data_IF_020779713163
#
_entry.id   IF_020779713163
#
_cell.length_a   1.000
_cell.length_b   1.000
_cell.length_c   1.000
_cell.angle_alpha   90.00
_cell.angle_beta   90.00
_cell.angle_gamma   90.00
#
_symmetry.space_group_name_H-M   'P 1'
#
loop_
_entity.id
_entity.type
_entity.pdbx_description
1 polymer ?
#
# COMPACT_ATOMS: atom_id res chain seq x y z
N UNK A 1 -9.68 -3.24 19.67
CA UNK A 1 -9.89 -2.15 20.20
C UNK A 1 -9.11 -1.05 18.18
N UNK A 2 -9.90 -0.35 18.05
CA UNK A 2 -9.95 0.41 16.60
C UNK A 2 -8.58 1.60 16.71
N UNK A 3 -7.63 0.91 15.62
CA UNK A 3 -6.39 1.52 15.41
C UNK A 3 -6.19 2.65 14.66
N UNK A 4 -7.44 2.35 13.80
CA UNK A 4 -7.19 3.81 12.55
C UNK A 4 -8.90 3.78 12.10
N UNK A 5 -9.30 4.91 11.72
CA UNK A 5 -10.45 5.53 11.64
C UNK A 5 -10.09 6.36 10.21
N UNK A 6 -10.24 6.39 9.04
CA UNK A 6 -10.62 6.72 7.69
C UNK A 6 -11.68 7.41 7.21
N UNK A 7 -12.12 8.74 6.68
CA UNK A 7 -13.09 8.85 6.28
C UNK A 7 -12.78 9.78 4.81
N UNK A 8 -14.33 9.85 4.04
CA UNK A 8 -13.69 10.30 2.85
C UNK A 8 -14.91 10.82 2.17
N UNK A 9 -15.09 11.92 1.75
CA UNK A 9 -16.26 12.91 0.44
C UNK A 9 -16.54 11.81 -1.05
N UNK A 10 -17.71 10.79 -0.25
CA UNK A 10 -17.85 10.00 -1.39
C UNK A 10 -18.21 10.08 -2.95
N UNK A 11 -16.90 9.60 -3.80
CA UNK A 11 -17.37 10.15 -5.42
C UNK A 11 -16.54 11.52 -5.80
N UNK A 12 -16.27 12.53 -4.90
CA UNK A 12 -16.34 14.05 -5.09
C UNK A 12 -15.74 14.29 -6.20
N UNK A 13 -14.82 14.16 -6.77
CA UNK A 13 -14.00 14.29 -8.32
C UNK A 13 -13.73 12.95 -8.70
N UNK A 14 -13.96 13.16 -10.07
CA UNK A 14 -13.81 11.49 -11.11
C UNK A 14 -12.41 12.00 -11.93
N UNK A 15 -11.86 11.23 -11.36
CA UNK A 15 -10.04 11.18 -12.07
C UNK A 15 -10.16 9.74 -13.14
N UNK A 16 -10.89 9.25 -13.46
CA UNK A 16 -10.28 8.32 -14.60
C UNK A 16 -10.70 8.11 -15.59
N UNK A 17 -11.20 9.93 -15.85
CA UNK A 17 -10.86 10.53 -16.99
C UNK A 17 -9.74 10.42 -17.51
N UNK A 18 -8.68 10.58 -16.89
CA UNK A 18 -7.54 11.15 -17.17
C UNK A 18 -6.48 10.06 -17.53
N UNK A 19 -6.52 9.47 -18.55
CA UNK A 19 -5.56 7.95 -19.11
C UNK A 19 -3.80 8.25 -17.85
N UNK A 20 -3.63 9.43 -17.87
CA UNK A 20 -2.16 9.19 -17.22
C UNK A 20 -2.13 9.11 -16.05
N UNK A 21 -3.30 9.69 -15.04
CA UNK A 21 -3.61 9.19 -13.32
C UNK A 21 -4.37 8.14 -13.13
N UNK A 22 -5.04 7.34 -14.39
CA UNK A 22 -5.84 6.56 -14.27
C UNK A 22 -5.21 4.55 -13.10
N UNK A 23 -3.78 4.77 -13.43
CA UNK A 23 -3.38 3.41 -12.80
C UNK A 23 -2.17 3.76 -12.28
N UNK A 24 -1.32 4.65 -12.62
CA UNK A 24 -0.34 4.96 -12.27
C UNK A 24 0.50 4.68 -10.60
N UNK A 25 -0.66 5.09 -9.69
CA UNK A 25 -0.36 4.48 -8.41
C UNK A 25 -0.39 2.95 -8.35
N UNK A 26 -1.63 2.03 -8.61
CA UNK A 26 -1.36 0.88 -8.71
C UNK A 26 -0.23 0.08 -9.53
N UNK A 27 0.53 0.61 -10.60
CA UNK A 27 1.70 0.18 -11.39
C UNK A 27 2.87 1.12 -10.71
N UNK A 28 3.19 0.86 -9.43
CA UNK A 28 4.21 1.41 -9.09
C UNK A 28 4.68 0.43 -8.14
N UNK A 29 6.12 -0.25 -8.77
CA UNK A 29 7.00 -1.76 -7.66
C UNK A 29 6.41 -1.49 -7.06
N UNK A 30 6.17 -2.37 -6.05
CA UNK A 30 5.89 -2.94 -4.76
C UNK A 30 7.16 -3.62 -3.65
N UNK A 31 8.14 -2.98 -2.64
CA UNK A 31 9.02 -3.36 -2.26
C UNK A 31 8.60 -3.93 -0.71
N UNK A 32 9.09 -5.29 -1.02
CA UNK A 32 8.85 -5.57 0.84
C UNK A 32 9.74 -6.67 1.28
N UNK A 33 10.03 -6.29 2.75
CA UNK A 33 11.24 -6.87 3.24
C UNK A 33 10.81 -8.63 3.78
N UNK A 34 11.28 -9.47 2.99
CA UNK A 34 11.17 -10.89 3.42
C UNK A 34 12.16 -11.66 4.43
N UNK A 35 11.31 -11.79 5.83
CA UNK A 35 12.60 -12.00 6.49
C UNK A 35 11.46 -13.43 6.85
N UNK A 36 12.61 -14.87 7.03
CA UNK A 36 12.46 -15.99 7.64
C UNK A 36 13.53 -16.27 8.81
N UNK A 37 13.48 -16.52 9.93
CA UNK A 37 14.12 -17.07 10.72
C UNK A 37 14.50 -18.67 10.55
N UNK A 38 15.91 -19.08 10.84
CA UNK A 38 15.84 -20.41 11.12
C UNK A 38 15.47 -21.38 12.48
N UNK A 39 15.99 -22.22 12.77
CA UNK A 39 15.59 -23.08 14.19
C UNK A 39 16.74 -22.34 15.12
N UNK A 40 17.30 -21.20 14.98
CA UNK A 40 17.75 -20.91 15.70
C UNK A 40 17.75 -19.56 16.39
N UNK A 41 16.56 -18.77 15.56
CA UNK A 41 16.09 -17.40 15.14
C UNK A 41 16.86 -16.63 14.55
N UNK A 42 18.15 -16.88 14.63
CA UNK A 42 19.11 -15.72 13.53
C UNK A 42 18.35 -16.11 11.64
N UNK A 43 18.32 -14.77 10.99
CA UNK A 43 18.14 -14.70 10.07
C UNK A 43 18.85 -16.11 8.78
N UNK A 44 17.62 -16.81 8.71
CA UNK A 44 17.65 -18.21 6.97
C UNK A 44 17.61 -17.26 5.99
N UNK A 45 16.33 -16.59 5.77
CA UNK A 45 16.28 -15.54 4.39
C UNK A 45 16.00 -14.04 5.19
N UNK A 46 16.71 -13.34 4.70
CA UNK A 46 16.72 -11.62 4.64
C UNK A 46 16.77 -10.95 3.59
N UNK A 47 15.57 -10.62 2.60
CA UNK A 47 15.89 -10.25 1.16
C UNK A 47 14.75 -8.93 0.69
N UNK A 48 15.05 -8.28 0.33
CA UNK A 48 14.29 -7.23 -0.82
C UNK A 48 12.92 -8.12 -1.63
N UNK A 49 12.12 -8.08 -1.58
CA UNK A 49 11.15 -8.79 -2.82
C UNK A 49 10.95 -7.40 -3.57
N UNK A 50 10.53 -7.76 -5.25
CA UNK A 50 9.90 -6.84 -5.53
C UNK A 50 8.83 -7.35 -6.42
N UNK A 51 7.79 -7.04 -6.73
CA UNK A 51 6.47 -6.81 -7.36
C UNK A 51 5.70 -5.99 -7.95
N UNK A 52 5.01 -6.25 -9.29
CA UNK A 52 4.55 -4.86 -10.07
C UNK A 52 2.65 -5.48 -10.38
N UNK A 53 2.24 -4.87 -10.09
CA UNK A 53 0.75 -5.69 -10.65
C UNK A 53 0.58 -5.75 -11.94
N UNK A 54 -0.07 -6.67 -12.26
CA UNK A 54 -0.59 -7.00 -13.63
C UNK A 54 -2.03 -7.17 -14.23
N UNK A 55 -2.34 -6.90 -15.11
CA UNK A 55 -3.39 -7.21 -15.68
C UNK A 55 -4.84 -6.50 -15.30
N UNK A 56 -4.71 -4.95 -14.74
CA UNK A 56 -5.28 -3.79 -13.89
C UNK A 56 -6.20 -3.21 -14.83
N UNK A 57 -7.09 -3.69 -14.88
CA UNK A 57 -8.53 -2.63 -14.59
C UNK A 57 -9.15 -2.01 -14.10
N UNK A 58 -9.11 -0.64 -13.92
CA UNK A 58 -9.39 -0.08 -13.73
C UNK A 58 -10.91 0.55 -13.98
N UNK A 59 -12.10 0.14 -12.64
CA UNK A 59 -13.49 0.52 -12.98
C UNK A 59 -14.06 1.66 -12.70
N UNK A 60 -13.31 2.24 -11.46
CA UNK A 60 -13.68 4.00 -11.06
C UNK A 60 -12.16 4.02 -10.30
N UNK A 61 -12.25 5.56 -10.56
CA UNK A 61 -11.19 6.62 -9.43
C UNK A 61 -11.86 7.65 -9.41
N UNK A 62 -11.65 8.02 -8.17
CA UNK A 62 -12.60 9.08 -8.07
C UNK A 62 -11.47 9.95 -6.57
N UNK A 63 -11.18 11.04 -6.67
CA UNK A 63 -10.43 11.79 -5.65
C UNK A 63 -11.49 12.65 -4.75
N UNK A 64 -10.68 13.42 -3.12
CA UNK A 64 -11.99 14.08 -2.83
C UNK A 64 -11.21 14.74 -1.32
N UNK A 65 -11.82 15.32 -0.18
CA UNK A 65 -11.83 15.57 1.19
C UNK A 65 -11.27 14.55 1.80
N UNK A 66 -10.39 13.66 2.62
CA UNK A 66 -10.53 12.65 3.28
C UNK A 66 -9.96 13.36 4.85
N UNK A 67 -9.92 12.82 5.55
CA UNK A 67 -9.79 12.59 6.88
C UNK A 67 -9.21 11.14 7.48
N UNK A 68 -8.27 11.01 8.37
CA UNK A 68 -7.31 10.12 8.91
C UNK A 68 -7.19 9.97 10.62
N UNK A 69 -7.81 9.08 11.43
CA UNK A 69 -7.50 9.27 12.77
C UNK A 69 -6.75 8.20 13.05
N UNK A 70 -5.55 8.01 14.37
CA UNK A 70 -5.02 6.47 14.69
C UNK A 70 -5.08 6.95 15.93
N UNK A 71 -4.91 5.93 16.22
CA UNK A 71 -4.69 5.32 18.04
C UNK A 71 -4.27 4.68 18.04
N UNK A 72 -3.20 4.90 19.23
CA UNK A 72 -1.95 4.22 19.80
C UNK A 72 -2.58 3.14 20.28
N UNK A 73 -1.68 1.86 20.10
CA UNK A 73 -1.42 0.35 20.53
C UNK A 73 -0.55 -0.63 20.35
N UNK A 74 -0.11 -1.06 21.45
CA UNK A 74 1.11 -1.64 21.45
C UNK A 74 1.20 -2.59 20.13
N UNK A 75 0.27 -3.70 20.01
CA UNK A 75 0.49 -4.72 19.06
C UNK A 75 0.42 -4.47 17.58
N UNK A 76 -0.28 -2.95 17.48
CA UNK A 76 -0.51 -2.33 15.76
C UNK A 76 0.03 -1.17 16.05
N UNK A 77 1.38 -0.72 16.22
CA UNK A 77 1.65 0.79 16.34
C UNK A 77 1.65 1.91 15.10
N UNK A 78 0.45 1.82 14.50
CA UNK A 78 0.59 2.45 12.79
C UNK A 78 0.04 4.26 13.82
N UNK A 79 0.35 4.38 14.66
CA UNK A 79 0.12 5.70 15.13
C UNK A 79 1.96 6.13 15.46
N UNK A 80 2.52 5.66 15.60
CA UNK A 80 3.84 5.94 15.74
C UNK A 80 4.57 6.66 14.30
N UNK A 81 3.89 6.70 13.60
CA UNK A 81 3.71 7.54 11.77
C UNK A 81 2.68 8.69 12.37
N UNK A 82 2.65 9.56 13.42
CA UNK A 82 1.77 10.51 13.14
C UNK A 82 1.19 11.43 11.77
N UNK A 83 -0.40 11.29 11.76
CA UNK A 83 -1.03 12.26 10.74
C UNK A 83 -0.37 13.77 10.89
N UNK A 84 0.61 14.48 10.30
CA UNK A 84 0.89 15.78 10.75
C UNK A 84 -0.30 16.53 9.31
N UNK A 85 -0.16 16.19 8.35
CA UNK A 85 -1.12 16.33 7.30
C UNK A 85 -1.97 15.85 6.50
N UNK A 86 -3.18 15.93 5.84
CA UNK A 86 -3.89 15.20 4.83
C UNK A 86 -3.25 15.88 3.40
N UNK A 87 -2.81 14.86 2.37
CA UNK A 87 -2.20 15.34 1.47
C UNK A 87 -3.83 15.18 0.33
N UNK A 88 -4.46 14.04 0.67
CA UNK A 88 -5.43 13.80 -0.09
C UNK A 88 -5.75 12.16 0.23
N UNK A 89 -7.15 12.13 -0.55
CA UNK A 89 -8.12 10.52 -0.56
C UNK A 89 -8.15 10.32 -1.63
N UNK A 90 -8.19 8.95 -2.19
CA UNK A 90 -8.12 8.31 -3.29
C UNK A 90 -9.23 7.11 -2.76
N UNK A 91 -9.83 6.40 -4.11
CA UNK A 91 -10.94 5.38 -4.18
C UNK A 91 -11.18 5.51 -5.68
N UNK A 92 -10.74 3.98 -5.24
CA UNK A 92 -10.59 3.00 -6.41
C UNK A 92 -11.57 1.47 -6.37
N UNK A 93 -11.97 1.42 -7.35
CA UNK A 93 -12.17 -0.18 -8.07
C UNK A 93 -11.57 -0.61 -9.00
N UNK A 94 -10.87 -1.56 -9.24
CA UNK A 94 -9.89 -2.12 -9.73
C UNK A 94 -10.08 -3.51 -10.01
N UNK A 95 -10.35 -4.86 -11.27
CA UNK A 95 -9.82 -5.64 -11.19
C UNK A 95 -8.26 -5.87 -11.51
N UNK A 96 -7.49 -6.73 -10.82
CA UNK A 96 -5.84 -7.15 -11.12
C UNK A 96 -5.47 -8.42 -10.67
N UNK A 97 -4.30 -8.34 -11.17
CA UNK A 97 -3.58 -10.04 -10.89
C UNK A 97 -2.39 -9.32 -10.25
N UNK A 98 -2.26 -10.24 -8.91
CA UNK A 98 -0.83 -10.32 -8.08
C UNK A 98 -0.08 -11.44 -8.41
N UNK A 99 1.15 -11.30 -9.75
CA UNK A 99 2.22 -12.32 -10.09
C UNK A 99 3.06 -12.69 -8.82
N UNK A 100 4.18 -13.55 -9.04
CA UNK A 100 5.12 -13.93 -8.08
C UNK A 100 5.88 -12.64 -8.15
N UNK A 101 6.79 -12.59 -7.26
CA UNK A 101 7.50 -11.75 -7.35
C UNK A 101 9.29 -12.02 -7.94
N UNK A 102 10.05 -10.98 -7.56
CA UNK A 102 11.66 -11.17 -7.63
C UNK A 102 12.43 -10.47 -6.22
N UNK A 103 13.88 -11.36 -6.19
CA UNK A 103 14.21 -10.85 -5.32
C UNK A 103 15.13 -9.48 -6.14
N UNK A 104 15.51 -8.41 -5.47
CA UNK A 104 16.17 -7.21 -5.66
C UNK A 104 16.88 -6.69 -4.63
N UNK A 105 17.06 -7.32 -3.68
CA UNK A 105 18.73 -7.60 -2.83
C UNK A 105 18.25 -8.78 -1.77
N UNK A 106 19.98 -9.49 -1.40
CA UNK A 106 19.54 -10.32 -0.55
C UNK A 106 20.73 -9.98 0.35
N UNK A 107 20.37 -9.93 1.28
CA UNK A 107 21.02 -9.06 2.71
C UNK A 107 21.69 -10.44 3.41
N UNK A 108 22.07 -11.28 2.84
CA UNK A 108 23.06 -12.57 3.15
C UNK A 108 24.17 -12.91 2.44
N UNK A 109 23.82 -12.37 1.14
CA UNK A 109 24.97 -12.88 -0.23
C UNK A 109 26.87 -12.23 0.45
#
# INVERSE_FOLDING_TARGET
>A
QLVALGTMGYKHENLIKNPAKRNEALKKTQVNLKLLPCVTGKPLVAQLVAYNLEDIDVKFHYGGPARLHLVPHVNAPVADLPVRKIVGGRHYKADLTLPFGRVVHDYLA
#
